data_IF_722947339543
#
_entry.id   IF_722947339543
#
_cell.length_a   1.000
_cell.length_b   1.000
_cell.length_c   1.000
_cell.angle_alpha   90.00
_cell.angle_beta   90.00
_cell.angle_gamma   90.00
#
_symmetry.space_group_name_H-M   'P 1'
#
loop_
_entity.id
_entity.type
_entity.pdbx_description
1 polymer ?
#
# COMPACT_ATOMS: atom_id res chain seq x y z
N UNK A 1 -28.15 -24.98 -36.00
CA UNK A 1 -27.85 -26.12 -35.14
C UNK A 1 -26.91 -25.48 -34.01
N UNK A 2 -26.72 -24.61 -33.25
CA UNK A 2 -26.19 -24.22 -32.35
C UNK A 2 -25.24 -25.10 -31.52
N UNK A 3 -23.85 -24.73 -31.05
CA UNK A 3 -22.85 -25.65 -30.78
C UNK A 3 -23.39 -25.25 -29.25
N UNK A 4 -23.35 -26.30 -28.26
CA UNK A 4 -23.47 -25.92 -26.70
C UNK A 4 -21.98 -25.24 -26.36
N UNK A 5 -22.16 -24.28 -25.11
CA UNK A 5 -20.88 -23.31 -24.93
C UNK A 5 -20.03 -24.04 -24.15
N UNK A 6 -18.57 -23.85 -24.43
CA UNK A 6 -18.25 -24.81 -23.83
C UNK A 6 -17.55 -24.35 -22.45
N UNK A 7 -17.49 -24.99 -22.08
CA UNK A 7 -17.13 -25.28 -20.03
C UNK A 7 -15.62 -24.73 -20.13
N UNK A 8 -14.85 -24.22 -19.58
CA UNK A 8 -13.69 -23.38 -18.99
C UNK A 8 -12.93 -24.36 -18.45
N UNK A 9 -11.75 -25.21 -18.68
CA UNK A 9 -11.01 -26.03 -18.21
C UNK A 9 -9.49 -25.17 -18.02
N UNK A 10 -8.88 -25.18 -16.43
CA UNK A 10 -7.82 -24.88 -15.99
C UNK A 10 -6.54 -25.18 -16.15
N UNK A 11 -5.99 -25.03 -17.35
CA UNK A 11 -4.66 -25.59 -17.70
C UNK A 11 -3.86 -25.85 -16.46
N UNK A 12 -3.31 -27.17 -16.23
CA UNK A 12 -2.23 -27.88 -15.14
C UNK A 12 -0.73 -27.41 -15.62
N UNK A 13 -0.38 -26.43 -15.02
CA UNK A 13 1.29 -26.72 -15.24
C UNK A 13 1.55 -28.25 -14.05
N UNK A 14 1.62 -29.52 -15.14
CA UNK A 14 2.62 -30.80 -14.16
C UNK A 14 3.39 -30.82 -13.04
N UNK A 15 2.86 -31.01 -11.84
CA UNK A 15 3.91 -30.98 -10.92
C UNK A 15 3.32 -30.25 -9.70
N UNK A 16 2.26 -29.03 -9.75
CA UNK A 16 2.10 -28.39 -8.46
C UNK A 16 0.23 -28.14 -8.27
N UNK A 17 -0.40 -28.81 -7.00
CA UNK A 17 -1.12 -28.74 -6.99
C UNK A 17 -1.38 -27.20 -6.67
N UNK A 18 -2.62 -26.58 -7.22
CA UNK A 18 -3.07 -25.38 -6.70
C UNK A 18 -3.99 -25.15 -5.52
N UNK A 19 -2.92 -25.05 -4.77
CA UNK A 19 -3.43 -24.95 -3.10
C UNK A 19 -3.87 -23.54 -2.83
N UNK A 20 -5.18 -23.52 -3.53
CA UNK A 20 -6.51 -22.36 -3.70
C UNK A 20 -7.77 -23.54 -3.28
N UNK A 21 -7.93 -23.03 -2.35
CA UNK A 21 -9.50 -23.73 -2.11
C UNK A 21 -10.44 -22.10 -1.92
N UNK A 22 -11.15 -22.42 -2.72
CA UNK A 22 -11.45 -20.94 -3.23
C UNK A 22 -12.50 -20.28 -2.58
N UNK A 23 -12.49 -20.34 -0.98
CA UNK A 23 -13.49 -19.43 -0.21
C UNK A 23 -12.82 -19.28 0.90
N UNK A 24 -12.14 -18.28 1.30
CA UNK A 24 -12.14 -17.38 2.00
C UNK A 24 -12.91 -16.13 2.44
N UNK A 25 -14.06 -16.87 3.44
CA UNK A 25 -14.66 -15.80 4.24
C UNK A 25 -14.20 -15.37 4.97
N UNK A 26 -13.69 -14.34 4.82
CA UNK A 26 -13.25 -13.31 6.30
C UNK A 26 -14.75 -12.74 7.13
N UNK A 27 -14.51 -13.04 7.88
CA UNK A 27 -15.43 -12.32 9.19
C UNK A 27 -15.46 -10.94 9.07
N UNK A 28 -16.46 -10.09 8.06
CA UNK A 28 -16.09 -8.87 7.91
C UNK A 28 -16.81 -7.95 9.87
N UNK A 29 -16.29 -7.59 10.71
CA UNK A 29 -16.20 -6.99 11.98
C UNK A 29 -16.33 -5.75 11.00
N UNK A 30 -17.09 -5.43 10.27
CA UNK A 30 -17.23 -4.00 9.91
C UNK A 30 -18.71 -3.65 10.30
N UNK A 31 -18.06 -1.84 10.73
CA UNK A 31 -19.44 -1.29 11.77
C UNK A 31 -20.48 -0.81 10.26
N UNK A 32 -20.26 -0.60 9.38
CA UNK A 32 -20.69 0.45 7.81
C UNK A 32 -21.10 -0.91 6.81
N UNK A 33 -22.34 -0.36 6.41
CA UNK A 33 -22.62 -1.18 5.17
C UNK A 33 -21.75 -1.52 4.49
N UNK A 34 -21.06 -0.86 3.58
CA UNK A 34 -20.07 -0.68 2.93
C UNK A 34 -18.39 -1.24 3.14
N UNK A 35 -18.28 -1.43 4.75
CA UNK A 35 -16.81 -1.58 4.95
C UNK A 35 -15.88 -0.76 4.40
N UNK A 36 -16.21 0.59 4.56
CA UNK A 36 -15.29 1.79 4.11
C UNK A 36 -14.35 1.98 5.20
N UNK A 37 -12.78 1.75 4.49
CA UNK A 37 -11.98 2.17 5.42
C UNK A 37 -11.79 3.29 5.20
N UNK A 38 -11.27 4.31 6.38
CA UNK A 38 -10.42 5.84 5.73
C UNK A 38 -9.51 6.24 6.21
N UNK A 39 -8.39 5.50 5.11
CA UNK A 39 -7.18 5.27 5.74
C UNK A 39 -6.08 7.25 4.91
N UNK A 40 -5.70 7.54 6.20
CA UNK A 40 -5.10 9.11 5.99
C UNK A 40 -3.84 9.19 6.34
N UNK A 41 -3.25 9.67 5.68
CA UNK A 41 -1.69 9.83 5.58
C UNK A 41 -1.34 10.90 5.73
N UNK A 42 -0.82 11.59 6.46
CA UNK A 42 0.45 12.86 7.03
C UNK A 42 1.34 12.87 6.76
N UNK A 43 2.69 13.59 6.60
CA UNK A 43 3.88 13.63 6.44
C UNK A 43 4.55 15.24 6.59
N UNK A 44 5.49 15.34 7.29
CA UNK A 44 6.06 16.54 7.47
C UNK A 44 7.47 15.94 7.34
N UNK A 45 8.54 16.45 6.03
CA UNK A 45 9.66 16.78 5.99
C UNK A 45 10.66 17.23 7.40
N UNK A 46 11.25 16.36 7.74
CA UNK A 46 12.78 16.76 8.60
C UNK A 46 13.78 16.85 8.54
N UNK A 47 14.38 17.99 8.19
CA UNK A 47 15.82 18.26 7.26
C UNK A 47 16.70 18.98 8.85
N UNK A 48 18.00 18.07 9.35
CA UNK A 48 18.59 18.69 10.10
C UNK A 48 19.29 20.30 10.05
N UNK A 49 19.11 21.15 10.25
CA UNK A 49 19.48 22.64 10.39
C UNK A 49 18.80 23.25 9.30
N UNK A 50 17.64 22.86 8.75
CA UNK A 50 16.60 23.60 7.95
C UNK A 50 15.41 24.65 8.94
N UNK A 51 15.44 25.44 8.80
CA UNK A 51 13.96 26.16 9.58
C UNK A 51 12.97 25.72 8.08
N UNK A 52 11.85 25.04 9.07
CA UNK A 52 10.50 24.53 8.43
C UNK A 52 9.75 25.08 7.72
N UNK A 53 9.88 26.54 6.92
CA UNK A 53 9.57 27.36 6.14
C UNK A 53 10.64 27.84 5.42
N UNK A 54 11.53 26.92 5.38
CA UNK A 54 12.27 26.84 3.83
C UNK A 54 11.91 25.63 2.88
N UNK A 55 11.27 25.96 1.77
CA UNK A 55 10.35 25.16 0.73
C UNK A 55 11.42 24.68 -0.31
N UNK A 56 12.36 24.72 -0.12
CA UNK A 56 13.93 24.56 -1.16
C UNK A 56 14.63 23.65 -0.70
N UNK A 57 15.22 22.23 -0.77
CA UNK A 57 16.62 21.78 -0.41
C UNK A 57 17.71 22.07 -1.30
N UNK A 58 18.44 22.76 -0.86
CA UNK A 58 20.19 22.91 -1.85
C UNK A 58 20.51 21.83 -1.60
N UNK A 59 21.47 21.16 -3.05
CA UNK A 59 22.28 20.21 -3.39
C UNK A 59 23.20 20.37 -2.36
N UNK A 60 23.74 19.08 -1.46
CA UNK A 60 24.56 18.56 -1.03
C UNK A 60 24.09 19.90 0.23
N UNK A 61 23.05 19.87 1.01
CA UNK A 61 23.10 21.16 2.27
C UNK A 61 22.68 19.84 3.45
N UNK A 62 22.22 18.92 3.10
CA UNK A 62 21.91 17.41 3.94
C UNK A 62 22.51 16.08 3.57
N UNK A 63 22.87 15.34 4.23
CA UNK A 63 22.90 14.05 3.81
C UNK A 63 21.68 13.00 4.07
N UNK A 64 21.14 13.57 4.84
CA UNK A 64 20.12 12.73 5.66
C UNK A 64 18.84 13.12 5.45
N UNK A 65 17.32 12.69 4.95
CA UNK A 65 16.27 12.97 5.21
C UNK A 65 15.21 12.20 6.00
N UNK A 66 14.64 13.40 6.87
CA UNK A 66 13.85 12.18 7.72
C UNK A 66 12.40 12.76 7.31
N UNK A 67 11.15 11.75 7.59
CA UNK A 67 10.09 12.28 7.23
C UNK A 67 9.54 11.86 8.79
N UNK A 68 8.44 12.42 9.13
CA UNK A 68 7.59 12.06 10.17
C UNK A 68 6.01 12.26 9.74
N UNK A 69 5.55 10.62 9.90
CA UNK A 69 4.78 10.56 9.39
C UNK A 69 3.88 9.35 9.97
N UNK A 70 2.41 10.25 9.98
CA UNK A 70 1.62 9.99 10.69
C UNK A 70 0.49 9.38 9.63
N UNK A 71 -0.12 7.89 9.86
CA UNK A 71 -0.79 7.10 9.43
C UNK A 71 -2.23 6.96 10.78
N UNK A 72 -3.26 6.83 10.17
CA UNK A 72 -4.65 6.56 10.57
C UNK A 72 -5.87 6.06 10.00
N UNK A 73 -6.50 5.14 10.26
CA UNK A 73 -7.93 4.90 9.57
C UNK A 73 -9.15 5.51 10.52
N UNK A 74 -10.09 5.74 10.22
CA UNK A 74 -10.81 6.53 10.61
C UNK A 74 -11.75 5.99 10.32
N UNK A 75 -11.90 4.67 9.44
CA UNK A 75 -12.71 4.24 9.01
C UNK A 75 -12.94 2.21 9.62
N UNK A 76 -13.80 1.60 8.71
CA UNK A 76 -13.66 0.30 9.19
C UNK A 76 -12.19 -0.48 8.82
N UNK A 77 -12.35 -1.54 9.38
CA UNK A 77 -10.46 -2.17 9.59
C UNK A 77 -9.90 -2.30 8.07
N UNK A 78 -8.81 -1.72 7.71
CA UNK A 78 -8.04 -1.90 6.57
C UNK A 78 -7.43 -2.78 6.13
N UNK A 79 -7.80 -4.24 5.57
CA UNK A 79 -6.68 -5.39 5.17
C UNK A 79 -5.79 -5.38 4.14
N UNK A 80 -4.71 -5.56 4.17
CA UNK A 80 -3.57 -5.06 2.97
C UNK A 80 -3.30 -3.95 2.98
N UNK A 81 -3.48 -2.73 4.09
CA UNK A 81 -2.57 -2.06 4.34
C UNK A 81 -1.59 -1.69 3.75
N UNK A 82 -1.00 -0.44 3.09
CA UNK A 82 0.16 -0.47 2.45
C UNK A 82 0.89 0.90 2.36
N UNK A 83 1.62 1.42 2.85
CA UNK A 83 2.00 2.75 2.15
C UNK A 83 3.51 2.60 1.33
N UNK A 84 3.33 3.48 0.18
CA UNK A 84 4.10 3.67 -0.71
C UNK A 84 4.84 4.80 -0.80
N UNK A 85 6.08 5.01 -0.95
CA UNK A 85 6.79 6.18 -1.35
C UNK A 85 7.17 6.63 -2.85
N UNK A 86 7.18 7.37 -3.33
CA UNK A 86 7.46 7.46 -4.86
C UNK A 86 8.66 8.61 -4.36
N UNK A 87 9.83 8.31 -4.58
CA UNK A 87 10.97 9.26 -4.88
C UNK A 87 12.21 9.58 -5.76
N UNK A 88 12.54 10.24 -5.97
CA UNK A 88 13.62 10.33 -7.15
C UNK A 88 14.65 9.21 -7.09
N UNK A 89 15.36 8.96 -7.87
CA UNK A 89 16.65 8.11 -8.59
C UNK A 89 17.70 8.53 -7.20
N UNK A 90 17.76 9.44 -7.15
CA UNK A 90 18.69 10.12 -6.04
C UNK A 90 18.91 9.91 -5.01
N UNK A 91 17.28 9.60 -4.14
CA UNK A 91 16.88 9.40 -3.24
C UNK A 91 16.99 7.78 -3.29
N UNK A 92 17.18 7.43 -1.95
CA UNK A 92 17.47 5.97 -1.31
C UNK A 92 16.77 5.90 0.19
N UNK A 93 16.02 4.92 0.37
CA UNK A 93 15.31 4.38 1.86
C UNK A 93 16.54 3.71 2.70
N UNK A 94 16.95 4.57 4.06
CA UNK A 94 17.60 3.95 4.65
C UNK A 94 17.40 3.60 5.91
N UNK A 95 16.69 3.57 6.84
CA UNK A 95 15.72 3.17 7.85
C UNK A 95 14.01 3.78 8.13
N UNK A 96 13.33 3.20 8.52
CA UNK A 96 12.20 3.33 9.63
C UNK A 96 12.61 3.60 10.60
#
# INVERSE_FOLDING_TARGET
RELPPLTPVLRWKKGQKIAQKNQTVFERNCHSEDCAADLQLRGKLLLSGMDEKTLYLALGAVKNISLNISISNLGDDAYDANVSFNVSRELFFINM
#
